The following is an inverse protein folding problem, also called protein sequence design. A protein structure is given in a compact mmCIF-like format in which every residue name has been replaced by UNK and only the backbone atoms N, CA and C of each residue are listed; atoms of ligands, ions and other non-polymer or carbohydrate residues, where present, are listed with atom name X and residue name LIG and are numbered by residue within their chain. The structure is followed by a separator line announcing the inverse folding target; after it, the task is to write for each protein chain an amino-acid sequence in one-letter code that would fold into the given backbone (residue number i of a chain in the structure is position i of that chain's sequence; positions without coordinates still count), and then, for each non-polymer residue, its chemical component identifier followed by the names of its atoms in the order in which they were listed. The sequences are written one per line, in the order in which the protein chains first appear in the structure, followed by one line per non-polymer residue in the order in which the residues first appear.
data_IF_801995722654
#
_entry.id   IF_801995722654
#
_cell.length_a   1.000
_cell.length_b   1.000
_cell.length_c   1.000
_cell.angle_alpha   90.00
_cell.angle_beta   90.00
_cell.angle_gamma   90.00
#
_symmetry.space_group_name_H-M   'P 1'
#
loop_
_entity.id
_entity.type
_entity.pdbx_description
1 polymer ?
#
# COMPACT_ATOMS: atom_id res chain seq x y z
N UNK A 1 35.64 29.16 3.99
CA UNK A 1 36.05 27.83 3.55
C UNK A 1 36.03 26.45 4.02
N UNK A 2 34.94 25.52 4.04
CA UNK A 2 34.00 25.20 3.34
C UNK A 2 32.66 25.17 2.78
N UNK A 3 32.21 26.02 1.83
CA UNK A 3 31.94 25.11 0.44
C UNK A 3 30.60 24.15 0.86
N UNK A 4 29.62 24.47 0.58
CA UNK A 4 28.39 23.90 -0.24
C UNK A 4 28.05 22.84 0.53
N UNK A 5 27.13 22.32 1.24
CA UNK A 5 25.97 21.80 1.15
C UNK A 5 25.67 21.49 -0.13
N UNK A 6 25.79 20.92 -0.81
CA UNK A 6 25.14 20.32 -2.15
C UNK A 6 23.58 20.14 -1.28
N UNK A 7 22.45 20.75 -1.37
CA UNK A 7 21.16 20.42 -1.62
C UNK A 7 20.93 19.15 -2.29
N UNK A 8 21.32 17.80 -1.38
CA UNK A 8 21.00 16.67 -2.53
C UNK A 8 19.40 16.86 -2.77
N UNK A 9 19.11 16.40 -4.29
CA UNK A 9 17.62 16.73 -4.57
C UNK A 9 16.86 15.73 -3.93
N UNK A 10 16.27 15.96 -3.10
CA UNK A 10 15.29 15.24 -2.50
C UNK A 10 14.04 15.04 -3.25
N UNK A 11 14.49 13.51 -4.30
CA UNK A 11 13.46 13.40 -4.86
C UNK A 11 12.06 13.13 -3.97
N UNK A 12 10.71 13.04 -4.93
CA UNK A 12 10.01 12.50 -3.80
C UNK A 12 9.41 10.92 -4.03
N UNK A 13 9.31 10.48 -2.96
CA UNK A 13 9.51 9.28 -2.30
C UNK A 13 8.45 8.32 -4.27
N UNK A 14 7.46 8.63 -4.40
CA UNK A 14 7.28 8.21 -5.47
C UNK A 14 8.41 7.70 -6.17
N UNK A 15 8.92 8.30 -7.09
CA UNK A 15 9.99 8.62 -8.12
C UNK A 15 11.18 7.70 -7.87
N UNK A 16 11.62 8.02 -6.18
CA UNK A 16 12.51 6.69 -5.91
C UNK A 16 11.98 5.75 -5.73
N UNK A 17 10.73 5.49 -5.80
CA UNK A 17 10.25 4.11 -5.67
C UNK A 17 10.23 3.20 -7.05
N UNK A 18 9.69 4.51 -7.93
CA UNK A 18 10.06 4.05 -9.66
C UNK A 18 11.43 3.89 -9.90
N UNK A 19 12.05 4.40 -9.54
CA UNK A 19 13.52 4.74 -9.97
C UNK A 19 14.30 2.89 -9.18
N UNK A 20 13.98 3.04 -7.81
CA UNK A 20 13.98 1.52 -7.55
C UNK A 20 13.64 0.50 -8.27
N UNK A 21 12.37 0.41 -8.24
CA UNK A 21 11.69 -0.96 -9.09
C UNK A 21 12.25 -1.28 -10.51
N UNK A 22 12.57 0.08 -11.40
CA UNK A 22 13.49 -0.20 -12.47
C UNK A 22 14.71 -0.66 -11.90
N UNK A 23 15.53 -0.26 -11.34
CA UNK A 23 16.79 -1.01 -11.12
C UNK A 23 16.38 -2.31 -10.60
N UNK A 24 15.78 -2.43 -10.05
CA UNK A 24 15.95 -4.29 -9.68
C UNK A 24 15.61 -4.75 -10.98
N UNK A 25 14.36 -3.71 -11.30
CA UNK A 25 14.05 -5.01 -12.92
C UNK A 25 15.12 -4.86 -13.55
N UNK A 26 15.81 -3.89 -13.73
CA UNK A 26 17.28 -4.37 -15.00
C UNK A 26 18.18 -5.17 -14.17
N UNK A 27 18.88 -5.26 -13.21
CA UNK A 27 19.33 -6.30 -12.61
C UNK A 27 18.34 -7.91 -12.68
N UNK A 28 17.14 -7.96 -12.52
CA UNK A 28 16.60 -9.45 -12.97
C UNK A 28 17.05 -9.35 -14.65
N UNK A 29 17.07 -8.47 -15.58
CA UNK A 29 17.32 -8.80 -16.92
C UNK A 29 18.80 -8.63 -17.35
N UNK A 30 19.28 -8.61 -16.30
CA UNK A 30 21.20 -9.12 -16.38
C UNK A 30 21.47 -9.67 -15.51
N UNK A 31 20.63 -11.13 -15.19
CA UNK A 31 20.33 -12.05 -13.81
C UNK A 31 21.35 -11.88 -12.98
N UNK A 32 20.90 -10.69 -12.13
CA UNK A 32 22.15 -10.27 -11.29
C UNK A 32 21.07 -10.31 -9.94
N UNK A 33 19.29 -11.15 -10.48
CA UNK A 33 18.94 -11.24 -8.85
C UNK A 33 19.14 -12.05 -8.31
N UNK A 34 18.70 -12.51 -6.83
CA UNK A 34 19.22 -13.88 -6.20
C UNK A 34 18.25 -15.03 -6.38
N UNK A 35 18.69 -15.91 -6.45
CA UNK A 35 17.97 -17.20 -6.43
C UNK A 35 17.03 -17.25 -5.21
N UNK A 36 15.35 -17.49 -5.75
CA UNK A 36 14.87 -17.72 -4.43
C UNK A 36 15.30 -18.53 -2.91
N UNK A 37 15.03 -18.22 -1.94
CA UNK A 37 15.38 -19.55 -0.72
C UNK A 37 13.98 -20.31 -0.22
N UNK A 38 14.01 -21.40 -0.15
CA UNK A 38 13.13 -22.09 -0.11
C UNK A 38 12.45 -21.97 1.80
N UNK A 39 11.66 -21.69 1.68
CA UNK A 39 10.53 -21.70 2.44
C UNK A 39 9.87 -22.70 2.87
N UNK A 40 8.93 -23.86 2.11
CA UNK A 40 8.33 -24.14 2.32
C UNK A 40 8.84 -25.98 3.29
N UNK A 41 7.86 -26.47 4.02
CA UNK A 41 8.33 -27.53 4.93
C UNK A 41 7.23 -27.86 5.47
N UNK A 42 6.88 -30.02 5.44
CA UNK A 42 5.80 -30.27 6.37
C UNK A 42 5.82 -30.44 7.96
N UNK A 43 7.12 -30.90 7.98
CA UNK A 43 7.34 -31.65 9.46
C UNK A 43 8.71 -30.81 10.23
N UNK A 44 9.08 -31.23 11.48
CA UNK A 44 10.28 -30.41 11.86
C UNK A 44 12.00 -30.70 11.33
N UNK A 45 11.76 -32.33 11.12
CA UNK A 45 12.72 -32.25 10.38
C UNK A 45 13.36 -31.81 8.86
N UNK A 46 12.21 -31.54 8.23
CA UNK A 46 12.54 -30.44 6.94
C UNK A 46 12.98 -29.07 7.19
N UNK A 47 12.32 -28.73 8.48
CA UNK A 47 12.88 -27.03 8.80
C UNK A 47 14.62 -27.32 8.84
N UNK A 48 14.93 -28.48 9.74
CA UNK A 48 16.60 -28.05 9.69
C UNK A 48 17.13 -28.41 8.67
N UNK A 49 16.77 -29.95 7.61
CA UNK A 49 16.96 -30.35 6.67
C UNK A 49 17.22 -29.39 5.30
N UNK A 50 16.49 -28.70 5.40
CA UNK A 50 15.52 -28.15 3.96
C UNK A 50 16.05 -26.02 4.43
N UNK A 51 15.58 -25.91 5.31
CA UNK A 51 15.57 -24.40 5.97
C UNK A 51 16.72 -23.74 5.70
N UNK A 52 17.03 -24.82 7.03
CA UNK A 52 18.40 -24.16 8.05
C UNK A 52 19.45 -24.83 7.75
N UNK A 53 19.55 -25.37 6.33
CA UNK A 53 20.76 -25.45 5.53
C UNK A 53 21.61 -24.54 5.20
N UNK A 54 22.92 -24.53 5.08
CA UNK A 54 23.75 -23.59 4.94
C UNK A 54 23.95 -23.01 4.07
N UNK A 55 23.27 -23.96 2.87
CA UNK A 55 23.24 -23.87 1.37
C UNK A 55 21.89 -22.76 1.17
N UNK A 56 20.98 -23.00 2.37
CA UNK A 56 19.59 -21.94 2.17
C UNK A 56 19.55 -20.42 2.59
N UNK A 57 20.26 -20.90 4.04
CA UNK A 57 20.46 -19.71 4.66
C UNK A 57 22.25 -18.79 4.03
N UNK A 58 22.77 -19.49 3.19
CA UNK A 58 23.43 -18.22 2.21
C UNK A 58 22.62 -17.58 1.13
N UNK A 59 21.71 -18.18 0.29
CA UNK A 59 20.58 -17.82 -0.02
C UNK A 59 20.01 -16.58 -0.05
N UNK A 60 19.58 -16.65 1.77
CA UNK A 60 18.90 -15.63 2.29
C UNK A 60 19.81 -14.87 2.81
N UNK A 61 21.23 -15.21 3.23
CA UNK A 61 22.33 -13.83 3.17
C UNK A 61 22.34 -12.84 1.97
N UNK A 62 22.10 -13.49 0.36
CA UNK A 62 22.53 -12.78 -0.60
C UNK A 62 21.22 -11.89 -0.74
N UNK A 63 20.15 -12.48 -0.86
CA UNK A 63 18.61 -12.01 -1.06
C UNK A 63 18.39 -10.43 -0.02
N UNK A 64 19.51 -10.79 1.38
CA UNK A 64 19.09 -9.88 2.66
C UNK A 64 20.22 -8.45 2.17
N UNK A 65 21.57 -9.16 1.37
CA UNK A 65 22.36 -8.02 0.85
C UNK A 65 22.14 -7.49 -0.27
N UNK A 66 20.64 -7.67 -1.45
CA UNK A 66 20.74 -7.36 -2.04
C UNK A 66 18.94 -6.22 -1.78
N UNK A 67 18.40 -6.92 -0.79
CA UNK A 67 16.92 -5.80 -0.92
C UNK A 67 17.62 -4.50 0.30
N UNK A 68 18.91 -5.04 0.81
CA UNK A 68 19.33 -3.82 1.48
C UNK A 68 20.11 -2.87 0.93
N UNK A 69 20.84 -2.93 -0.15
CA UNK A 69 20.94 -1.96 -1.48
C UNK A 69 19.88 -1.43 -2.06
N UNK A 70 19.26 -1.72 -2.11
CA UNK A 70 17.87 -1.54 -2.84
C UNK A 70 17.46 -0.26 -1.82
N UNK A 71 17.46 -1.12 -0.34
CA UNK A 71 16.66 -0.01 0.68
C UNK A 71 17.68 1.29 0.54
N UNK A 72 18.98 1.13 1.29
CA UNK A 72 19.74 1.79 1.30
C UNK A 72 19.89 3.01 0.39
N UNK A 73 19.52 2.99 -0.80
CA UNK A 73 19.80 3.35 -1.93
C UNK A 73 18.53 4.63 -2.16
N UNK A 74 17.00 3.86 -1.42
CA UNK A 74 16.15 4.66 -1.57
C UNK A 74 16.22 5.26 -0.11
N UNK A 75 16.72 5.09 1.18
CA UNK A 75 16.90 5.91 1.85
C UNK A 75 17.90 6.96 1.62
N UNK A 76 19.24 6.60 1.27
CA UNK A 76 19.89 7.94 0.52
C UNK A 76 19.08 9.03 -0.34
N UNK A 77 18.31 8.74 -1.15
CA UNK A 77 17.69 9.38 -2.54
C UNK A 77 16.07 10.07 -2.03
N UNK A 78 15.97 9.31 -0.63
CA UNK A 78 15.03 10.10 -0.02
C UNK A 78 15.67 10.85 1.45
N UNK A 79 16.72 11.41 1.56
CA UNK A 79 17.55 12.19 2.26
C UNK A 79 17.23 11.82 3.99
N UNK A 80 17.01 10.45 3.95
CA UNK A 80 16.53 9.95 5.32
C UNK A 80 17.73 9.65 6.14
N UNK A 81 17.64 9.53 7.41
CA UNK A 81 19.07 8.96 8.41
C UNK A 81 19.29 7.17 7.92
N UNK A 82 20.34 7.44 7.09
CA UNK A 82 20.88 6.11 6.80
C UNK A 82 21.72 5.53 8.03
N UNK A 83 22.13 6.23 8.65
CA UNK A 83 22.98 5.05 9.87
C UNK A 83 21.99 4.13 10.28
N UNK A 84 21.03 4.37 11.24
CA UNK A 84 20.33 4.05 12.17
C UNK A 84 19.07 2.66 11.53
N UNK A 85 18.85 3.60 10.38
CA UNK A 85 17.94 2.81 9.41
C UNK A 85 18.80 1.64 9.26
N UNK A 86 19.80 1.51 8.24
CA UNK A 86 20.92 0.22 8.11
C UNK A 86 21.27 -0.31 9.27
N UNK A 87 21.94 0.26 10.34
CA UNK A 87 22.67 -0.89 11.32
C UNK A 87 21.60 -1.41 12.05
N UNK A 88 20.56 -1.07 12.27
CA UNK A 88 19.04 -1.60 13.36
C UNK A 88 18.10 -2.03 12.72
N UNK A 89 17.13 -1.06 12.41
CA UNK A 89 16.15 -1.17 11.85
C UNK A 89 15.87 -1.99 10.66
N UNK A 90 16.82 -1.88 9.45
CA UNK A 90 16.39 -2.79 8.89
C UNK A 90 17.09 -4.26 8.59
N UNK A 91 17.42 -4.93 9.31
CA UNK A 91 18.31 -6.05 9.75
C UNK A 91 17.19 -6.62 10.54
N UNK A 92 16.51 -5.70 11.72
CA UNK A 92 15.15 -6.42 12.49
C UNK A 92 13.93 -6.73 12.19
N UNK A 93 14.16 -5.80 10.60
CA UNK A 93 12.75 -5.84 10.22
C UNK A 93 12.75 -7.11 8.89
N UNK A 94 13.81 -7.12 8.68
CA UNK A 94 14.21 -8.62 7.41
C UNK A 94 14.05 -9.71 8.28
N UNK A 95 14.86 -9.77 9.84
CA UNK A 95 14.67 -11.23 10.35
C UNK A 95 13.66 -11.86 10.83
N UNK A 96 12.39 -10.75 11.27
CA UNK A 96 11.10 -10.48 11.38
C UNK A 96 10.41 -10.96 10.06
N UNK A 97 10.87 -10.79 8.96
CA UNK A 97 10.32 -11.13 7.58
C UNK A 97 10.03 -12.35 7.49
N UNK A 98 11.85 -12.76 7.47
CA UNK A 98 12.04 -14.45 7.20
C UNK A 98 11.26 -15.77 8.11
N UNK A 99 11.26 -14.99 9.42
CA UNK A 99 10.30 -15.65 10.77
C UNK A 99 8.79 -15.91 10.06
N UNK A 100 8.37 -14.84 9.41
CA UNK A 100 6.90 -15.06 9.00
C UNK A 100 6.94 -15.61 7.63
N UNK A 101 7.41 -15.69 6.69
CA UNK A 101 8.08 -16.68 5.83
C UNK A 101 8.13 -17.95 5.85
N UNK A 102 8.87 -18.02 6.72
CA UNK A 102 9.12 -19.58 7.19
C UNK A 102 7.97 -20.60 8.29
N UNK A 103 7.09 -19.44 8.87
CA UNK A 103 5.73 -19.70 9.37
C UNK A 103 4.64 -20.31 8.03
N UNK A 104 4.67 -19.33 7.21
CA UNK A 104 3.36 -19.24 6.27
C UNK A 104 4.24 -20.29 5.33
N UNK A 105 5.15 -21.05 5.16
CA UNK A 105 6.36 -22.00 4.60
C UNK A 105 5.37 -23.42 5.42
N UNK A 106 5.05 -23.64 6.32
CA UNK A 106 4.96 -24.65 7.02
C UNK A 106 3.45 -24.76 6.28
N UNK A 107 3.28 -26.43 6.05
CA UNK A 107 2.29 -26.84 4.81
C UNK A 107 0.51 -26.75 5.60
N UNK A 108 0.44 -26.83 7.15
CA UNK A 108 -0.39 -26.93 7.54
C UNK A 108 -1.23 -25.60 7.55
N UNK A 109 -0.36 -24.16 7.02
CA UNK A 109 -0.77 -23.00 7.21
C UNK A 109 -1.24 -22.73 5.73
N UNK A 110 -0.10 -23.18 4.73
CA UNK A 110 -0.69 -23.36 3.63
C UNK A 110 -2.10 -23.70 2.93
N UNK A 111 -2.21 -25.16 3.58
CA UNK A 111 -3.64 -25.56 4.02
C UNK A 111 -4.74 -25.12 4.36
N UNK A 112 -4.37 -23.77 5.19
CA UNK A 112 -5.23 -22.89 5.58
C UNK A 112 -5.63 -22.06 4.83
N UNK A 113 -4.67 -21.59 3.75
CA UNK A 113 -4.57 -20.43 2.71
C UNK A 113 -3.76 -18.87 3.33
N UNK A 114 -3.33 -19.72 4.64
CA UNK A 114 -2.64 -18.17 5.21
C UNK A 114 -1.23 -18.00 4.64
N UNK A 115 -1.20 -16.91 4.06
CA UNK A 115 -0.17 -16.29 3.39
C UNK A 115 0.96 -15.59 4.29
N UNK A 116 2.28 -15.37 3.62
CA UNK A 116 3.73 -14.84 4.46
C UNK A 116 2.66 -13.35 4.66
N UNK A 117 2.38 -12.52 4.19
CA UNK A 117 1.78 -11.32 4.65
C UNK A 117 0.90 -11.44 5.63
N UNK A 118 -0.27 -12.38 6.20
CA UNK A 118 -0.85 -12.53 7.19
C UNK A 118 -0.20 -12.37 8.36
N UNK A 119 1.10 -13.03 8.12
CA UNK A 119 2.04 -14.09 9.57
C UNK A 119 2.95 -12.07 9.63
N UNK A 120 3.26 -11.58 8.92
CA UNK A 120 4.20 -10.69 9.25
C UNK A 120 3.71 -9.73 9.22
N UNK A 121 2.32 -8.93 9.31
CA UNK A 121 1.40 -7.90 9.64
C UNK A 121 1.02 -8.46 10.88
N UNK A 122 0.89 -9.69 11.66
CA UNK A 122 0.53 -10.22 12.79
C UNK A 122 1.82 -9.95 13.83
N UNK A 123 2.94 -11.34 13.27
CA UNK A 123 3.70 -10.16 13.85
C UNK A 123 4.59 -9.06 14.48
N UNK A 124 4.32 -7.61 13.78
CA UNK A 124 4.60 -6.49 13.90
C UNK A 124 3.45 -5.25 14.52
N UNK A 125 2.03 -6.09 14.38
CA UNK A 125 1.61 -5.69 15.20
C UNK A 125 0.96 -6.08 16.50
N UNK A 126 1.48 -7.59 16.99
CA UNK A 126 1.69 -8.09 18.09
C UNK A 126 3.20 -7.76 19.05
N UNK A 127 4.20 -7.46 18.48
CA UNK A 127 5.07 -6.51 19.00
C UNK A 127 4.70 -5.27 19.26
N UNK A 128 4.38 -4.64 17.92
CA UNK A 128 4.16 -3.20 18.71
C UNK A 128 3.20 -2.71 19.54
N UNK A 129 2.51 -3.69 19.95
CA UNK A 129 1.15 -3.50 20.81
C UNK A 129 1.13 -4.19 22.31
N UNK A 130 1.97 -5.24 22.22
CA UNK A 130 2.38 -5.91 23.64
C UNK A 130 3.96 -6.00 24.27
N UNK A 131 4.69 -5.63 23.40
CA UNK A 131 6.08 -5.11 23.74
C UNK A 131 6.43 -3.85 23.75
N UNK A 132 5.77 -3.16 22.52
CA UNK A 132 5.84 -1.60 22.34
C UNK A 132 7.55 -2.11 21.30
N UNK A 133 7.47 -0.49 20.76
CA UNK A 133 8.96 -0.23 20.29
C UNK A 133 9.12 1.33 20.68
N UNK A 134 10.77 1.84 20.56
CA UNK A 134 11.04 3.34 20.64
C UNK A 134 10.72 4.05 19.54
N UNK A 135 9.83 5.11 20.08
CA UNK A 135 9.82 6.04 18.84
C UNK A 135 11.05 6.03 17.55
N UNK A 136 12.15 6.40 17.76
CA UNK A 136 13.35 7.02 16.63
C UNK A 136 13.19 5.24 15.61
N UNK A 137 12.70 4.13 16.38
CA UNK A 137 12.93 3.25 15.58
C UNK A 137 11.98 3.57 15.05
N UNK A 138 10.75 3.34 15.15
CA UNK A 138 9.05 3.53 14.33
C UNK A 138 8.89 4.87 13.71
N UNK A 139 10.05 6.26 13.86
CA UNK A 139 10.33 7.03 13.28
C UNK A 139 10.79 6.56 11.18
N UNK A 140 11.28 5.62 11.87
CA UNK A 140 12.34 4.73 10.33
C UNK A 140 11.74 3.84 9.84
N UNK A 141 10.34 3.38 10.22
CA UNK A 141 10.32 2.36 9.66
C UNK A 141 9.24 3.31 8.38
N UNK A 142 9.19 2.75 6.94
CA UNK A 142 8.53 3.32 5.75
C UNK A 142 7.89 2.17 4.80
N UNK A 143 6.83 1.42 5.70
CA UNK A 143 5.93 0.26 5.20
C UNK A 143 5.56 0.37 3.42
N UNK A 144 4.70 1.90 3.35
CA UNK A 144 4.60 2.56 2.35
C UNK A 144 5.42 2.41 0.98
N UNK A 145 6.72 2.98 1.36
CA UNK A 145 7.49 2.46 0.04
C UNK A 145 7.87 1.17 -0.47
N UNK A 146 7.94 0.74 1.01
CA UNK A 146 8.73 -1.47 0.54
C UNK A 146 6.97 -1.57 -0.68
N UNK A 147 5.47 -1.56 0.01
CA UNK A 147 4.75 -1.64 -0.88
C UNK A 147 4.71 -0.78 -2.47
N UNK A 148 5.27 0.10 -2.57
CA UNK A 148 4.50 0.61 -3.87
C UNK A 148 6.06 0.37 -4.53
N UNK A 149 7.61 -0.08 -3.64
CA UNK A 149 8.36 -1.06 -4.68
C UNK A 149 7.74 -2.21 -5.27
N UNK A 150 7.23 -3.41 -4.43
CA UNK A 150 6.44 -4.29 -4.80
C UNK A 150 5.75 -4.54 -5.78
N UNK A 151 4.55 -3.18 -6.03
CA UNK A 151 3.69 -2.72 -7.04
C UNK A 151 4.55 -2.40 -8.39
N UNK A 152 5.34 -1.59 -8.13
CA UNK A 152 6.27 -1.47 -9.33
C UNK A 152 6.57 -2.91 -10.17
N UNK A 153 6.82 -3.85 -9.25
CA UNK A 153 7.36 -5.09 -9.84
C UNK A 153 6.19 -5.61 -9.98
N UNK A 154 5.25 -5.62 -9.60
CA UNK A 154 3.68 -6.25 -10.13
C UNK A 154 3.46 -6.47 -11.78
N UNK A 155 4.18 -5.18 -12.38
CA UNK A 155 4.04 -4.47 -13.13
C UNK A 155 4.72 -4.96 -14.14
N UNK A 156 5.43 -6.00 -14.03
CA UNK A 156 6.20 -7.03 -15.09
C UNK A 156 5.61 -8.58 -15.06
N UNK A 157 4.36 -8.60 -13.88
CA UNK A 157 3.54 -10.24 -14.34
C UNK A 157 2.05 -9.81 -14.75
N UNK A 158 1.92 -8.45 -14.75
CA UNK A 158 0.60 -7.98 -15.27
C UNK A 158 0.33 -8.08 -16.94
N UNK A 159 0.20 -8.32 -17.62
CA UNK A 159 0.02 -8.11 -19.38
C UNK A 159 -0.71 -6.42 -19.32
N UNK A 160 -0.23 -6.00 -19.96
CA UNK A 160 -0.96 -4.93 -20.19
C UNK A 160 -2.34 -4.49 -20.91
N UNK A 161 -2.61 -5.77 -21.74
CA UNK A 161 -4.52 -5.70 -22.20
C UNK A 161 -5.32 -5.87 -21.16
N UNK A 162 -4.59 -6.63 -20.11
CA UNK A 162 -5.53 -6.79 -18.77
C UNK A 162 -5.81 -5.29 -17.79
N UNK A 163 -4.59 -4.44 -17.68
CA UNK A 163 -4.50 -3.68 -17.07
C UNK A 163 -5.57 -2.32 -18.33
N UNK A 164 -5.77 -2.69 -19.61
CA UNK A 164 -6.73 -1.43 -20.51
C UNK A 164 -7.98 -2.16 -19.48
N UNK A 165 -8.62 -3.40 -20.23
CA UNK A 165 -9.78 -4.23 -19.42
C UNK A 165 -10.55 -3.63 -18.20
N UNK A 166 -9.44 -4.54 -17.78
CA UNK A 166 -9.91 -4.57 -15.77
C UNK A 166 -9.94 -2.70 -15.57
N UNK A 167 -8.86 -2.04 -15.99
CA UNK A 167 -8.89 -0.41 -15.56
C UNK A 167 -9.91 0.07 -16.12
N UNK A 168 -10.30 0.43 -17.26
CA UNK A 168 -11.55 0.92 -17.40
C UNK A 168 -13.03 0.51 -16.71
N UNK A 169 -12.85 -1.03 -16.38
CA UNK A 169 -14.12 -1.27 -15.88
C UNK A 169 -14.14 -0.63 -13.99
N UNK A 170 -12.53 -0.84 -13.68
CA UNK A 170 -12.29 -0.14 -12.37
C UNK A 170 -12.60 1.25 -12.45
N UNK A 171 -12.19 2.44 -13.32
CA UNK A 171 -12.47 3.39 -13.65
C UNK A 171 -13.61 3.61 -13.11
N UNK A 172 -14.79 3.22 -13.89
CA UNK A 172 -16.17 3.55 -14.02
C UNK A 172 -16.91 3.00 -12.54
N UNK A 173 -15.81 1.32 -11.97
CA UNK A 173 -16.09 1.76 -10.37
C UNK A 173 -15.73 2.56 -9.63
N UNK A 174 -14.63 2.63 -9.66
CA UNK A 174 -13.34 3.82 -8.97
C UNK A 174 -14.47 5.29 -8.98
N UNK A 175 -15.34 6.00 -10.36
CA UNK A 175 -15.99 7.00 -10.35
C UNK A 175 -17.36 6.69 -9.34
N UNK A 176 -18.23 5.72 -9.75
CA UNK A 176 -19.24 5.56 -9.08
C UNK A 176 -19.17 5.34 -7.38
N UNK A 177 -18.37 4.52 -6.78
CA UNK A 177 -17.74 4.47 -5.11
C UNK A 177 -17.68 5.84 -5.01
N UNK A 178 -16.28 6.59 -5.19
CA UNK A 178 -16.14 7.46 -4.84
C UNK A 178 -17.00 8.86 -4.75
N UNK A 179 -17.94 8.72 -5.85
CA UNK A 179 -18.88 9.95 -5.97
C UNK A 179 -19.88 9.45 -4.66
N UNK A 180 -20.44 8.55 -4.72
CA UNK A 180 -21.71 7.67 -3.83
C UNK A 180 -21.19 7.78 -2.05
N UNK A 181 -19.52 7.21 -2.28
CA UNK A 181 -19.25 7.23 -1.01
C UNK A 181 -18.93 8.90 -0.37
N UNK A 182 -18.34 9.26 -0.93
CA UNK A 182 -17.79 10.85 -0.40
C UNK A 182 -19.37 12.04 -0.20
N UNK A 183 -20.26 11.26 -0.94
CA UNK A 183 -21.20 12.24 -0.41
C UNK A 183 -22.12 11.63 0.61
N UNK A 184 -22.29 10.10 0.72
CA UNK A 184 -22.80 9.99 2.01
C UNK A 184 -22.17 10.07 3.31
N UNK A 185 -20.70 10.17 2.93
CA UNK A 185 -19.95 10.50 4.31
C UNK A 185 -19.48 12.01 4.57
N UNK A 186 -19.94 12.60 3.54
CA UNK A 186 -19.85 13.89 3.57
C UNK A 186 -21.01 14.55 4.40
N UNK A 187 -22.48 14.26 4.03
CA UNK A 187 -23.71 14.02 4.17
C UNK A 187 -23.50 13.94 5.75
N UNK A 188 -23.28 12.67 6.40
CA UNK A 188 -23.26 11.64 7.58
C UNK A 188 -22.44 12.94 8.50
N UNK A 189 -21.17 13.61 8.50
CA UNK A 189 -20.79 14.19 9.06
C UNK A 189 -20.73 15.19 9.15
N UNK A 190 -21.80 15.95 8.45
CA UNK A 190 -22.61 17.20 8.63
C UNK A 190 -23.60 17.30 9.67
N UNK A 191 -24.36 15.71 9.57
CA UNK A 191 -25.77 15.38 10.35
C UNK A 191 -24.97 14.88 11.60
N UNK A 192 -23.78 15.15 11.83
CA UNK A 192 -23.54 14.93 13.46
C UNK A 192 -22.34 15.65 14.28
N UNK A 193 -22.39 16.91 12.90
CA UNK A 193 -22.17 18.22 13.63
C UNK A 193 -20.55 17.98 13.48
N UNK A 194 -19.76 17.27 12.69
CA UNK A 194 -18.41 16.80 12.86
C UNK A 194 -18.02 18.80 12.40
N UNK A 195 -16.75 19.22 12.67
CA UNK A 195 -16.13 20.42 11.95
C UNK A 195 -15.57 20.07 10.37
N UNK A 196 -15.84 21.62 9.52
CA UNK A 196 -15.44 21.06 7.89
C UNK A 196 -14.26 20.48 7.96
N UNK A 197 -12.97 20.75 8.49
CA UNK A 197 -11.80 19.93 7.96
C UNK A 197 -11.73 18.48 8.40
N UNK A 198 -12.66 18.09 9.22
CA UNK A 198 -12.01 16.45 9.79
C UNK A 198 -13.33 16.09 8.79
N UNK A 199 -14.95 16.79 8.44
CA UNK A 199 -15.69 16.38 7.40
C UNK A 199 -14.91 16.18 6.17
N UNK A 200 -14.02 16.85 5.60
CA UNK A 200 -13.64 16.72 4.09
C UNK A 200 -12.38 16.05 4.62
N UNK A 201 -11.83 15.72 4.96
CA UNK A 201 -10.52 14.66 5.53
C UNK A 201 -11.25 13.72 6.06
N UNK A 202 -12.14 13.10 6.12
CA UNK A 202 -13.11 11.85 6.46
C UNK A 202 -13.42 11.51 5.42
N UNK A 203 -14.34 12.58 4.38
CA UNK A 203 -15.09 12.07 3.37
C UNK A 203 -14.24 11.75 2.15
N UNK A 204 -13.23 12.52 2.21
CA UNK A 204 -11.92 11.98 1.19
C UNK A 204 -10.98 11.02 1.41
N UNK A 205 -10.75 10.44 2.56
CA UNK A 205 -9.89 9.02 3.14
C UNK A 205 -11.30 8.24 2.57
N UNK A 206 -12.44 7.91 2.89
CA UNK A 206 -13.20 6.71 3.06
C UNK A 206 -13.61 6.63 1.67
N UNK A 207 -13.31 7.13 1.04
CA UNK A 207 -14.20 7.52 -0.91
C UNK A 207 -12.85 6.72 -1.82
N UNK A 208 -11.63 7.49 -1.68
CA UNK A 208 -10.89 7.22 -2.69
C UNK A 208 -9.55 6.64 -2.10
N UNK A 209 -8.72 6.98 -0.99
CA UNK A 209 -7.15 6.06 -0.87
C UNK A 209 -6.91 6.09 0.80
N UNK A 210 -7.96 6.59 1.60
CA UNK A 210 -7.65 6.49 3.06
C UNK A 210 -6.36 7.68 3.13
N UNK A 211 -5.38 7.50 3.69
CA UNK A 211 -4.25 8.43 3.98
C UNK A 211 -3.81 9.28 2.67
N UNK A 212 -3.55 8.84 1.84
CA UNK A 212 -3.04 9.80 0.65
C UNK A 212 -4.12 10.75 -0.07
N UNK A 213 -5.45 10.57 0.47
CA UNK A 213 -6.57 11.19 -0.04
C UNK A 213 -6.73 12.35 1.37
N UNK A 214 -6.76 11.45 2.33
CA UNK A 214 -6.43 12.66 3.80
C UNK A 214 -5.39 13.40 3.57
N UNK A 215 -4.34 13.04 3.19
CA UNK A 215 -2.97 14.06 3.24
C UNK A 215 -3.28 15.17 2.04
N UNK A 216 -3.72 14.45 0.89
CA UNK A 216 -3.98 15.68 -0.32
C UNK A 216 -4.94 16.44 0.41
N UNK A 217 -6.29 16.27 0.92
CA UNK A 217 -7.23 17.18 1.16
C UNK A 217 -7.28 18.06 2.37
N UNK A 218 -6.38 17.52 3.52
CA UNK A 218 -5.32 18.52 4.07
C UNK A 218 -4.40 19.62 3.84
N UNK A 219 -3.36 19.14 2.93
CA UNK A 219 -2.93 20.36 2.26
C UNK A 219 -3.73 21.14 1.53
N UNK A 220 -4.72 20.67 0.94
CA UNK A 220 -5.80 21.35 -0.32
C UNK A 220 -6.37 22.29 0.74
N UNK A 221 -6.67 22.07 1.76
CA UNK A 221 -7.51 22.98 2.98
C UNK A 221 -6.66 23.63 3.53
N UNK A 222 -5.60 23.50 3.78
CA UNK A 222 -4.54 24.39 5.57
C UNK A 222 -5.11 23.56 6.68
N UNK A 223 -5.45 22.33 6.25
CA UNK A 223 -5.98 21.70 7.48
C UNK A 223 -5.22 21.21 8.53
N UNK A 224 -5.55 21.14 9.76
CA UNK A 224 -5.10 20.85 11.04
C UNK A 224 -4.48 19.52 11.51
N UNK A 225 -2.79 19.62 11.75
CA UNK A 225 -1.98 18.22 11.77
C UNK A 225 -2.56 17.04 12.41
N UNK A 226 -2.88 17.50 13.53
CA UNK A 226 -3.71 16.77 14.76
C UNK A 226 -4.70 16.26 14.09
N UNK A 227 -5.55 16.80 13.31
CA UNK A 227 -6.68 16.12 12.58
C UNK A 227 -6.85 15.62 11.81
N UNK A 228 -5.72 15.55 11.04
CA UNK A 228 -5.11 14.78 10.10
C UNK A 228 -4.39 13.14 10.31
N UNK A 229 -4.16 13.69 11.18
CA UNK A 229 -3.04 12.54 12.29
C UNK A 229 -3.91 11.10 12.49
N UNK A 230 -5.15 12.20 13.42
CA UNK A 230 -6.12 11.20 13.70
C UNK A 230 -7.04 10.37 12.56
N UNK A 231 -7.17 11.05 11.58
CA UNK A 231 -8.11 10.29 9.96
C UNK A 231 -7.08 9.42 9.53
N UNK A 232 -5.69 9.65 9.36
CA UNK A 232 -4.57 8.44 8.98
C UNK A 232 -4.90 7.28 10.10
N UNK A 233 -4.83 7.53 10.94
CA UNK A 233 -5.26 6.62 12.29
C UNK A 233 -6.73 5.80 12.17
N UNK A 234 -7.39 6.27 12.12
CA UNK A 234 -9.25 5.46 11.32
C UNK A 234 -8.70 5.14 10.29
N UNK A 235 -8.13 5.42 9.08
CA UNK A 235 -7.49 4.32 8.04
C UNK A 235 -6.98 3.34 8.26
N UNK A 236 -5.92 3.51 9.02
CA UNK A 236 -5.05 2.14 9.06
C UNK A 236 -5.66 0.97 10.03
N UNK A 237 -6.21 1.61 10.97
CA UNK A 237 -7.27 0.90 12.24
C UNK A 237 -8.41 0.23 11.59
N UNK A 238 -8.89 0.71 10.64
CA UNK A 238 -10.14 0.07 9.92
C UNK A 238 -9.68 -0.48 8.78
N UNK A 239 -8.72 -0.86 8.17
CA UNK A 239 -8.25 -1.65 7.28
C UNK A 239 -7.56 -2.56 7.58
N UNK A 240 -7.15 -2.80 8.67
CA UNK A 240 -6.85 -4.30 9.39
C UNK A 240 -7.62 -5.42 9.44
N UNK A 241 -8.49 -5.03 9.78
CA UNK A 241 -9.87 -5.62 9.80
C UNK A 241 -10.58 -6.65 8.59
N UNK A 242 -10.65 -5.18 7.58
CA UNK A 242 -11.33 -5.52 6.31
C UNK A 242 -10.14 -6.49 5.30
N UNK A 243 -9.23 -5.95 5.30
CA UNK A 243 -8.06 -6.70 4.74
C UNK A 243 -8.08 -8.58 5.44
N UNK A 244 -8.48 -8.76 6.57
CA UNK A 244 -8.56 -10.56 6.72
C UNK A 244 -10.00 -10.77 6.60
N UNK A 245 -11.43 -10.10 6.80
CA UNK A 245 -12.54 -10.48 6.74
C UNK A 245 -13.54 -10.49 5.41
N UNK A 246 -12.60 -9.23 4.52
CA UNK A 246 -13.59 -9.02 3.08
C UNK A 246 -12.86 -10.55 2.38
N UNK A 247 -11.89 -11.18 2.34
CA UNK A 247 -11.21 -12.46 1.66
C UNK A 247 -12.45 -13.25 1.84
N UNK A 248 -12.59 -13.48 3.49
CA UNK A 248 -13.41 -14.65 3.61
C UNK A 248 -14.82 -14.26 3.55
N UNK A 249 -15.08 -13.49 3.76
CA UNK A 249 -16.60 -12.94 3.33
C UNK A 249 -16.92 -13.62 1.73
N UNK A 250 -15.96 -12.70 0.92
CA UNK A 250 -16.18 -12.96 -0.50
C UNK A 250 -16.09 -14.47 -0.45
N UNK A 251 -15.42 -15.59 0.16
CA UNK A 251 -15.42 -16.94 -0.03
C UNK A 251 -16.71 -17.68 0.45
N UNK A 252 -17.17 -16.96 1.52
CA UNK A 252 -18.75 -17.46 1.91
C UNK A 252 -20.20 -17.06 0.67
N UNK A 253 -19.69 -15.88 0.09
CA UNK A 253 -20.50 -15.60 -0.87
C UNK A 253 -20.42 -16.09 -2.28
N UNK A 254 -19.64 -17.42 -2.14
CA UNK A 254 -19.55 -17.89 -4.12
C UNK A 254 -18.79 -16.91 -4.85
N UNK A 255 -17.91 -15.35 -4.65
CA UNK A 255 -17.58 -14.69 -5.64
C UNK A 255 -16.50 -15.06 -6.24
N UNK A 256 -16.62 -14.58 -7.45
CA UNK A 256 -15.29 -15.01 -8.48
C UNK A 256 -13.83 -14.24 -7.92
N UNK A 257 -12.48 -14.38 -8.29
CA UNK A 257 -11.62 -13.75 -8.00
C UNK A 257 -11.86 -12.41 -8.94
N UNK A 258 -12.49 -12.15 -9.63
CA UNK A 258 -12.53 -10.77 -10.80
C UNK A 258 -13.15 -10.08 -9.40
N UNK A 259 -14.56 -10.65 -9.35
CA UNK A 259 -15.55 -9.69 -8.30
C UNK A 259 -14.60 -9.63 -6.87
N UNK A 260 -14.12 -10.52 -6.20
CA UNK A 260 -13.42 -10.58 -4.93
C UNK A 260 -12.72 -9.09 -5.24
N UNK A 261 -11.33 -9.28 -6.18
CA UNK A 261 -10.64 -8.21 -6.38
C UNK A 261 -10.92 -7.05 -6.91
N UNK A 262 -12.36 -6.69 -7.19
CA UNK A 262 -12.56 -5.54 -7.59
C UNK A 262 -13.33 -4.74 -6.51
N UNK A 263 -13.69 -5.99 -5.51
CA UNK A 263 -14.68 -5.11 -4.41
C UNK A 263 -13.45 -4.88 -3.08
N UNK A 264 -12.50 -5.77 -3.27
CA UNK A 264 -11.02 -5.43 -2.55
C UNK A 264 -10.49 -4.06 -2.64
N UNK A 265 -10.08 -3.82 -3.81
CA UNK A 265 -9.69 -2.68 -5.17
C UNK A 265 -10.56 -1.38 -4.81
N UNK A 266 -12.08 -1.80 -4.35
CA UNK A 266 -12.41 -0.31 -4.41
C UNK A 266 -13.03 0.10 -2.74
N UNK A 267 -12.80 -0.50 -1.99
CA UNK A 267 -13.37 -0.49 -0.12
C UNK A 267 -12.01 -0.47 0.46
N UNK A 268 -10.84 -1.41 0.50
CA UNK A 268 -9.64 -1.49 1.24
C UNK A 268 -9.03 -0.35 1.22
N UNK A 269 -9.14 1.01 2.18
CA UNK A 269 -8.59 2.44 2.15
C UNK A 269 -7.12 2.54 1.81
N UNK A 270 -6.37 1.64 2.21
CA UNK A 270 -5.38 1.47 1.91
C UNK A 270 -4.16 0.39 0.42
N UNK A 271 -2.94 1.01 -0.38
CA UNK A 271 -2.91 -0.02 -1.20
C UNK A 271 -1.71 -1.05 -1.06
N UNK A 272 -1.34 -0.96 0.26
CA UNK A 272 -0.51 -2.63 1.05
C UNK A 272 -1.94 -3.15 1.54
N UNK A 273 -3.09 -2.42 2.25
CA UNK A 273 -4.22 -3.75 2.71
C UNK A 273 -4.58 -4.32 1.82
N UNK A 274 -5.16 -3.55 0.53
CA UNK A 274 -5.29 -4.35 -1.00
C UNK A 274 -4.29 -5.28 -1.32
N UNK A 275 -3.16 -4.72 -1.53
CA UNK A 275 -2.54 -5.74 -2.20
C UNK A 275 -2.44 -7.32 -1.13
N UNK A 276 -2.16 -6.65 0.17
CA UNK A 276 -2.71 -8.44 1.34
C UNK A 276 -3.72 -8.86 1.25
N UNK A 277 -4.62 -8.43 1.06
CA UNK A 277 -6.27 -8.89 1.11
C UNK A 277 -6.63 -9.92 -0.71
N UNK A 278 -5.86 -8.78 -1.73
CA UNK A 278 -5.98 -9.73 -2.58
C UNK A 278 -4.43 -11.07 -2.91
N UNK A 279 -3.62 -10.93 -2.53
CA UNK A 279 -3.21 -11.81 -2.34
C UNK A 279 -3.61 -13.31 -1.30
N UNK A 280 -4.20 -13.13 -0.30
CA UNK A 280 -5.21 -13.81 0.24
C UNK A 280 -6.08 -15.11 -0.81
N UNK A 281 -6.63 -14.24 -1.65
CA UNK A 281 -7.54 -14.93 -2.92
C UNK A 281 -6.99 -15.84 -3.65
N UNK A 282 -5.83 -14.69 -4.36
CA UNK A 282 -5.19 -15.67 -5.70
C UNK A 282 -4.73 -14.44 -6.38
N UNK A 283 -3.47 -15.22 -7.71
CA UNK A 283 -3.34 -14.00 -8.12
C UNK A 283 -3.94 -13.18 -9.22
N UNK A 284 -5.26 -13.45 -9.53
CA UNK A 284 -6.17 -12.88 -10.25
C UNK A 284 -6.92 -11.86 -9.44
N UNK A 285 -7.30 -11.99 -8.27
CA UNK A 285 -7.65 -11.14 -7.43
C UNK A 285 -6.39 -9.83 -7.02
N UNK A 286 -5.61 -10.20 -6.67
CA UNK A 286 -4.26 -9.47 -6.82
C UNK A 286 -4.12 -8.46 -8.01
N UNK A 287 -4.00 -8.80 -9.01
CA UNK A 287 -4.38 -8.17 -9.82
C UNK A 287 -5.03 -7.29 -10.27
N UNK A 288 -6.51 -8.14 -10.02
CA UNK A 288 -7.59 -7.33 -10.29
C UNK A 288 -7.97 -6.18 -9.50
N UNK A 289 -7.64 -6.67 -7.83
CA UNK A 289 -7.65 -5.60 -7.08
C UNK A 289 -6.92 -4.28 -6.60
N UNK A 290 -5.11 -4.94 -6.95
CA UNK A 290 -4.24 -3.58 -7.74
C UNK A 290 -5.17 -2.71 -8.60
N UNK A 291 -5.34 -3.36 -10.07
CA UNK A 291 -5.53 -2.02 -10.93
C UNK A 291 -6.85 -1.24 -10.73
N UNK A 292 -7.54 -1.84 -10.15
CA UNK A 292 -8.85 -1.57 -9.61
C UNK A 292 -8.87 0.23 -8.25
N UNK A 293 -8.04 -0.51 -7.58
CA UNK A 293 -7.34 0.35 -6.75
C UNK A 293 -6.48 1.62 -7.39
N UNK A 294 -5.76 1.48 -8.14
CA UNK A 294 -4.91 2.05 -8.76
C UNK A 294 -6.11 3.49 -9.48
N UNK A 295 -6.72 2.65 -10.21
CA UNK A 295 -8.35 3.59 -11.01
C UNK A 295 -8.88 4.19 -9.91
N UNK A 296 -9.25 3.91 -8.82
CA UNK A 296 -9.23 4.91 -7.63
C UNK A 296 -7.82 6.19 -7.34
N UNK A 297 -6.99 5.69 -7.78
CA UNK A 297 -5.94 6.30 -7.33
C UNK A 297 -5.40 7.75 -7.88
N UNK A 298 -5.75 7.44 -9.29
CA UNK A 298 -5.94 8.08 -10.78
C UNK A 298 -6.72 9.47 -10.23
N UNK A 299 -7.80 8.98 -9.68
CA UNK A 299 -8.95 10.48 -9.21
C UNK A 299 -8.46 11.02 -8.19
N UNK A 300 -7.52 10.80 -7.55
CA UNK A 300 -7.06 11.56 -6.30
C UNK A 300 -6.88 12.98 -6.55
N UNK A 301 -5.66 13.60 -8.03
CA UNK A 301 -5.66 14.52 -8.18
C UNK A 301 -6.74 15.09 -8.53
N UNK A 302 -7.44 14.80 -9.34
CA UNK A 302 -8.55 15.50 -9.60
C UNK A 302 -9.81 15.65 -8.58
N UNK A 303 -9.87 14.79 -7.72
CA UNK A 303 -10.42 15.03 -6.25
C UNK A 303 -9.99 16.29 -5.29
N UNK A 304 -8.50 16.10 -5.25
CA UNK A 304 -8.07 16.99 -4.79
C UNK A 304 -8.24 18.52 -5.30
N UNK A 305 -8.30 18.71 -6.47
CA UNK A 305 -8.31 20.37 -7.25
C UNK A 305 -9.77 20.61 -7.38
N UNK A 306 -10.72 19.64 -7.31
CA UNK A 306 -12.31 20.20 -6.80
C UNK A 306 -12.13 20.02 -5.36
N UNK A 307 -11.56 19.98 -4.67
CA UNK A 307 -11.85 19.80 -2.91
C UNK A 307 -11.37 21.76 -3.03
N UNK A 308 -9.60 21.85 -3.52
CA UNK A 308 -8.99 22.93 -3.52
C UNK A 308 -10.40 24.67 -3.79
N UNK A 309 -10.94 24.22 -4.88
CA UNK A 309 -11.69 24.93 -5.35
C UNK A 309 -12.81 25.26 -4.37
N UNK A 310 -13.91 23.90 -3.84
CA UNK A 310 -14.63 24.25 -3.14
C UNK A 310 -14.52 25.01 -1.49
N UNK A 311 -13.17 24.55 -1.43
CA UNK A 311 -12.95 25.32 0.00
C UNK A 311 -12.87 26.61 -0.53
N UNK A 312 -12.11 27.38 -1.39
CA UNK A 312 -11.31 28.68 -1.55
C UNK A 312 -12.83 29.55 -2.04
N UNK A 313 -14.13 28.87 -2.36
CA UNK A 313 -15.34 29.77 -2.86
C UNK A 313 -16.24 29.80 -1.43
N UNK A 314 -16.14 28.77 -0.60
CA UNK A 314 -16.92 28.52 0.31
C UNK A 314 -16.50 28.95 1.34
N UNK A 315 -15.81 29.09 1.81
CA UNK A 315 -14.55 30.16 3.23
C UNK A 315 -14.22 31.34 2.20
N UNK A 316 -14.96 32.21 2.67
CA UNK A 316 -14.53 33.37 2.64
C UNK A 316 -12.88 33.66 3.04
N UNK A 317 -11.93 33.72 1.76
CA UNK A 317 -10.33 33.83 1.94
C UNK A 317 -10.32 34.96 3.28
N UNK A 318 -10.00 33.89 4.53
CA UNK A 318 -9.20 34.47 6.06
C UNK A 318 -8.37 35.12 4.96
N UNK A 319 -8.70 36.87 5.56
CA UNK A 319 -7.41 37.53 4.59
C UNK A 319 -5.68 37.18 5.22
N UNK A 320 -4.86 36.99 4.63
CA UNK A 320 -3.89 36.67 4.19
C UNK A 320 -3.21 35.04 4.12
N UNK A 321 -4.36 34.16 4.01
CA UNK A 321 -4.26 33.11 3.65
C UNK A 321 -4.04 32.95 1.76
N UNK A 322 -2.62 32.36 1.14
CA UNK A 322 -2.69 32.58 -0.40
C UNK A 322 -3.39 30.68 -0.31
N UNK A 323 -4.17 30.98 -0.65
CA UNK A 323 -4.64 29.17 -0.94
C UNK A 323 -3.92 29.79 -2.49
N UNK A 324 -3.38 28.11 -2.66
CA UNK A 324 -2.53 28.17 -4.37
C UNK A 324 -3.57 27.84 -5.00
N UNK A 325 -3.64 28.52 -6.03
CA UNK A 325 -4.61 28.73 -7.14
C UNK A 325 -4.69 27.40 -8.31
N UNK A 326 -5.89 26.97 -8.16
CA UNK A 326 -6.80 25.74 -8.75
C UNK A 326 -5.31 25.81 -10.00
N UNK A 327 -4.85 24.91 -10.33
CA UNK A 327 -3.81 24.38 -11.55
C UNK A 327 -3.42 22.84 -11.97
N UNK A 328 -3.49 22.84 -12.94
CA UNK A 328 -3.20 21.37 -13.82
C UNK A 328 -1.68 20.76 -12.70
N UNK A 329 -1.01 21.99 -12.48
CA UNK A 329 0.36 21.67 -11.86
C UNK A 329 -0.21 20.95 -10.52
N UNK A 330 -1.18 21.22 -10.20
CA UNK A 330 -1.52 20.33 -8.55
C UNK A 330 -2.03 18.89 -8.93
N UNK A 331 -2.98 18.78 -9.90
CA UNK A 331 -3.24 17.55 -9.93
C UNK A 331 -2.01 16.30 -10.51
N UNK A 332 -1.01 16.90 -11.41
CA UNK A 332 0.24 16.10 -11.35
C UNK A 332 1.38 15.67 -9.92
N UNK A 333 1.23 16.89 -9.66
CA UNK A 333 1.76 16.83 -8.06
C UNK A 333 1.04 15.54 -7.02
N UNK A 334 -0.29 15.74 -7.11
CA UNK A 334 -0.98 14.80 -6.63
C UNK A 334 -1.00 13.46 -7.13
N UNK A 335 -0.67 13.72 -8.27
CA UNK A 335 -0.86 11.68 -8.96
C UNK A 335 0.32 11.02 -8.21
N UNK A 336 0.06 9.28 -7.77
CA UNK A 336 0.96 8.52 -7.60
C UNK A 336 1.80 7.78 -8.55
N UNK A 337 3.26 8.92 -8.72
CA UNK A 337 4.04 8.56 -9.49
C UNK A 337 4.21 6.95 -9.90
N UNK A 338 4.15 6.31 -8.58
CA UNK A 338 4.11 4.85 -8.98
C UNK A 338 3.65 3.88 -9.96
N UNK A 339 2.28 4.19 -10.32
CA UNK A 339 1.15 3.93 -10.87
C UNK A 339 2.01 4.05 -12.21
N UNK A 340 2.41 5.53 -12.45
CA UNK A 340 3.55 5.01 -13.81
C UNK A 340 4.39 4.10 -13.90
N UNK A 341 5.19 3.92 -13.06
CA UNK A 341 6.23 2.63 -12.61
C UNK A 341 5.81 1.50 -12.74
N UNK A 342 4.02 1.04 -12.62
CA UNK A 342 4.02 0.00 -12.63
C UNK A 342 3.18 -0.65 -14.24
N UNK A 343 2.63 0.61 -14.99
CA UNK A 343 2.04 0.84 -16.07
C UNK A 343 3.75 0.61 -17.14
N UNK A 344 4.67 1.70 -17.15
CA UNK A 344 5.65 1.41 -17.50
C UNK A 344 6.43 -0.32 -17.39
N UNK A 345 6.74 -0.90 -16.32
CA UNK A 345 7.44 -2.16 -16.39
C UNK A 345 6.22 -3.05 -16.85
N UNK A 346 4.42 -3.15 -16.89
CA UNK A 346 3.77 -3.81 -17.80
C UNK A 346 4.23 -3.72 -19.25
N UNK A 347 4.45 -2.45 -19.55
CA UNK A 347 4.00 -2.14 -21.02
C UNK A 347 6.07 -2.66 -21.93
N UNK A 348 6.89 -2.60 -20.82
CA UNK A 348 8.07 -3.56 -21.09
C UNK A 348 8.37 -4.83 -20.93
N UNK A 349 7.68 -5.34 -20.40
CA UNK A 349 6.89 -6.72 -20.40
C UNK A 349 6.03 -7.23 -21.69
N UNK A 350 5.21 -6.42 -21.75
CA UNK A 350 3.65 -6.86 -22.89
C UNK A 350 4.52 -7.01 -24.29
N UNK A 351 5.43 -5.85 -24.21
CA UNK A 351 5.30 -5.17 -25.93
C UNK A 351 7.16 -5.60 -26.02
N UNK A 352 8.00 -5.10 -25.07
CA UNK A 352 9.36 -5.14 -25.56
C UNK A 352 10.22 -6.03 -25.54
N UNK A 353 10.09 -7.21 -24.34
CA UNK A 353 10.75 -8.32 -23.91
C UNK A 353 10.17 -9.59 -24.72
N UNK A 354 11.07 -10.52 -24.83
CA UNK A 354 10.82 -11.61 -25.44
C UNK A 354 10.09 -12.97 -24.50
N UNK A 355 9.57 -13.63 -25.04
CA UNK A 355 8.71 -14.98 -24.38
C UNK A 355 9.70 -15.54 -23.14
N UNK A 356 11.00 -15.49 -23.67
CA UNK A 356 12.12 -16.52 -23.16
C UNK A 356 13.14 -15.78 -22.25
N UNK A 357 12.80 -14.39 -22.23
CA UNK A 357 13.19 -13.62 -21.49
C UNK A 357 12.63 -13.52 -20.30
N UNK A 358 11.11 -13.32 -20.72
CA UNK A 358 10.03 -13.15 -19.33
C UNK A 358 10.20 -14.30 -18.93
N UNK A 359 10.53 -15.42 -19.46
CA UNK A 359 10.31 -16.70 -18.65
C UNK A 359 11.79 -17.32 -17.62
N UNK A 360 12.85 -16.34 -18.24
CA UNK A 360 13.67 -16.73 -17.17
C UNK A 360 14.28 -15.56 -15.74
N UNK A 361 12.95 -14.36 -15.89
CA UNK A 361 12.90 -13.53 -14.90
C UNK A 361 12.19 -13.15 -14.18
N UNK A 362 11.08 -13.87 -14.67
CA UNK A 362 9.75 -14.11 -13.91
C UNK A 362 9.63 -14.53 -12.33
N UNK A 363 10.54 -15.93 -12.25
CA UNK A 363 10.21 -16.51 -10.68
C UNK A 363 10.85 -15.26 -10.19
N UNK A 364 12.02 -15.08 -10.36
CA UNK A 364 13.01 -13.92 -9.79
C UNK A 364 12.58 -12.50 -9.18
N UNK A 365 11.63 -12.07 -10.41
CA UNK A 365 11.02 -10.91 -10.14
C UNK A 365 10.18 -11.21 -9.03
N UNK A 366 9.23 -11.71 -9.38
CA UNK A 366 7.80 -12.66 -8.11
C UNK A 366 8.54 -12.87 -7.11
N UNK A 367 9.49 -13.29 -6.49
CA UNK A 367 10.01 -13.42 -5.33
C UNK A 367 11.15 -12.18 -4.62
N UNK A 368 11.24 -11.51 -5.60
CA UNK A 368 11.69 -10.54 -4.18
C UNK A 368 10.45 -9.48 -4.45
N UNK A 369 9.57 -9.05 -5.85
CA UNK A 369 8.41 -8.80 -5.01
C UNK A 369 7.86 -9.00 -3.85
N UNK A 370 7.61 -10.60 -3.71
CA UNK A 370 6.55 -11.22 -2.66
C UNK A 370 7.07 -10.45 -1.48
N UNK A 371 8.59 -10.79 -1.51
CA UNK A 371 9.83 -10.09 -0.12
C UNK A 371 9.69 -8.71 0.00
N UNK A 372 9.05 -7.78 -0.67
CA UNK A 372 8.90 -6.16 -0.66
C UNK A 372 8.09 -6.13 0.02
N UNK A 373 6.48 -6.99 -0.28
CA UNK A 373 5.37 -6.80 0.35
C UNK A 373 5.27 -7.26 1.77
N UNK A 374 5.89 -8.64 1.58
CA UNK A 374 6.28 -9.09 3.36
C UNK A 374 7.11 -8.08 4.70
N UNK A 375 8.16 -7.59 4.07
CA UNK A 375 9.07 -6.47 4.70
C UNK A 375 7.40 -5.33 4.35
N UNK A 376 7.56 -4.84 3.77
CA UNK A 376 5.78 -4.00 4.02
C UNK A 376 5.14 -4.00 5.06
N UNK A 377 4.88 -5.25 5.07
CA UNK A 377 3.45 -5.98 6.13
C UNK A 377 4.15 -5.82 7.44
N UNK A 378 5.48 -6.29 7.44
CA UNK A 378 6.13 -6.19 9.08
C UNK A 378 6.46 -4.74 9.55
N UNK A 379 6.61 -4.03 8.88
CA UNK A 379 7.29 -2.74 8.76
C UNK A 379 5.75 -1.76 9.21
N UNK A 380 4.58 -1.71 8.31
CA UNK A 380 3.31 -1.18 9.06
C UNK A 380 2.24 -2.11 10.60
N UNK A 381 2.88 -3.54 10.25
CA UNK A 381 2.83 -4.04 11.72
C UNK A 381 3.14 -3.42 12.51
N UNK A 382 4.46 -3.10 12.28
CA UNK A 382 5.02 -2.52 13.75
C UNK A 382 4.93 -0.83 14.06
N UNK A 383 4.48 -0.03 12.78
CA UNK A 383 4.20 0.90 13.23
C UNK A 383 2.55 1.52 14.14
N UNK A 384 1.90 0.32 13.96
CA UNK A 384 0.89 0.48 14.15
C UNK A 384 0.14 0.07 15.59
N UNK A 385 -0.62 1.15 15.91
CA UNK A 385 -0.97 1.25 17.51
C UNK A 385 -2.02 1.36 17.89
N UNK A 386 -2.94 0.66 18.21
CA UNK A 386 -4.36 0.44 18.73
C UNK A 386 -4.92 1.43 19.59
N UNK A 387 -3.99 2.31 20.43
CA UNK A 387 -4.06 2.85 21.73
C UNK A 387 -4.10 4.15 20.83
N UNK A 388 -3.66 4.43 20.00
CA UNK A 388 -4.05 5.56 19.48
C UNK A 388 -5.16 5.91 18.90
N UNK A 389 -6.06 4.95 18.52
CA UNK A 389 -7.50 5.40 18.01
C UNK A 389 -8.43 5.54 19.35
N UNK A 390 -8.41 5.12 20.58
CA UNK A 390 -9.43 5.28 21.41
C UNK A 390 -9.10 6.87 22.35
N UNK A 391 -7.17 7.18 22.67
CA UNK A 391 -7.24 8.22 23.12
C UNK A 391 -7.76 9.46 22.57
N UNK A 392 -8.28 10.20 21.69
CA UNK A 392 -8.93 11.17 20.73
C UNK A 392 -10.50 11.15 21.46
N UNK A 393 -10.71 12.30 21.66
CA UNK A 393 -12.15 12.46 22.91
C UNK A 393 -13.45 12.83 22.14
N UNK A 394 -13.19 12.23 20.18
CA UNK A 394 -14.42 12.64 19.71
C UNK A 394 -14.95 10.73 19.09
N UNK A 395 -16.02 10.57 19.71
CA UNK A 395 -16.59 9.47 19.27
C UNK A 395 -17.77 9.76 18.23
N UNK A 396 -17.75 10.78 17.83
CA UNK A 396 -18.61 10.97 16.25
C UNK A 396 -17.88 10.72 15.41
N UNK A 397 -16.94 11.62 15.05
CA UNK A 397 -15.53 11.07 13.95
C UNK A 397 -15.77 9.77 13.87
N UNK A 398 -15.05 8.82 14.60
CA UNK A 398 -15.22 7.66 14.35
C UNK A 398 -16.09 6.78 14.20
N UNK A 399 -17.62 7.13 14.49
CA UNK A 399 -18.67 6.47 13.81
C UNK A 399 -19.03 6.73 12.71
N UNK A 400 -18.59 8.17 12.38
CA UNK A 400 -19.11 8.77 10.99
C UNK A 400 -17.99 8.17 9.89
N UNK A 401 -16.63 7.74 10.05
CA UNK A 401 -15.92 7.14 9.49
C UNK A 401 -16.55 5.50 9.46
N UNK A 402 -16.77 4.93 10.26
CA UNK A 402 -16.94 3.44 10.68
C UNK A 402 -18.45 3.30 9.68
N UNK A 403 -19.29 4.03 10.23
CA UNK A 403 -20.34 4.26 9.21
C UNK A 403 -20.36 4.14 7.53
N UNK A 404 -19.87 5.41 7.85
CA UNK A 404 -19.30 5.62 6.06
C UNK A 404 -18.61 4.67 5.11
N UNK A 405 -17.61 4.01 6.11
CA UNK A 405 -16.96 2.47 5.61
C UNK A 405 -17.87 1.84 5.55
N UNK A 406 -18.75 1.24 6.40
CA UNK A 406 -19.82 0.18 6.13
C UNK A 406 -20.93 0.92 5.21
N UNK A 407 -21.20 1.64 4.44
CA UNK A 407 -21.89 1.85 3.02
C UNK A 407 -20.66 1.83 2.29
N UNK A 408 -19.49 1.87 2.34
CA UNK A 408 -18.79 1.78 1.19
C UNK A 408 -18.23 0.28 1.06
N UNK A 409 -18.10 -0.50 2.02
CA UNK A 409 -17.94 -2.39 1.66
C UNK A 409 -19.51 -2.38 1.27
N UNK A 410 -20.57 -2.17 1.12
CA UNK A 410 -22.23 -2.33 0.75
C UNK A 410 -21.99 -1.87 -0.53
N UNK A 411 -22.19 -0.97 -1.25
CA UNK A 411 -22.11 0.02 -2.26
C UNK A 411 -21.12 -0.73 -3.56
N UNK A 412 -19.65 -0.53 -3.14
CA UNK A 412 -18.60 -1.22 -3.72
C UNK A 412 -18.71 -3.19 -3.92
N UNK A 413 -19.59 -3.52 -3.16
CA UNK A 413 -19.62 -5.14 -3.35
C UNK A 413 -20.90 -5.07 -4.51
N UNK A 414 -21.86 -4.40 -4.51
CA UNK A 414 -22.92 -4.31 -5.46
C UNK A 414 -22.06 -3.93 -6.91
N UNK A 415 -21.77 -2.85 -6.93
CA UNK A 415 -21.09 -2.38 -7.73
C UNK A 415 -19.78 -3.20 -8.65
N UNK A 416 -18.99 -4.00 -7.58
CA UNK A 416 -18.06 -4.84 -8.32
C UNK A 416 -18.60 -6.11 -8.79
N UNK A 417 -20.00 -6.59 -8.00
CA UNK A 417 -20.36 -7.57 -9.05
C UNK A 417 -21.12 -7.52 -10.30
N UNK A 418 -22.08 -6.45 -10.20
CA UNK A 418 -22.35 -5.47 -11.20
C UNK A 418 -21.26 -5.29 -12.64
N UNK A 419 -19.93 -5.03 -12.36
CA UNK A 419 -19.12 -4.79 -13.42
C UNK A 419 -18.56 -6.18 -13.83
N UNK A 420 -18.06 -6.90 -12.74
CA UNK A 420 -17.07 -7.95 -12.95
C UNK A 420 -17.65 -9.04 -12.75
N UNK A 421 -19.04 -9.49 -13.06
CA UNK A 421 -19.20 -10.49 -13.02
C UNK A 421 -19.47 -11.22 -14.86
#
# INVERSE_FOLDING_TARGET
MSAFKKQAIALHEDWVVVILGFIIIAAALFTIVPVPPAYSWENINQLTDTILTAENLYKIGIQFIFVFVAAAIGYFLNNKPLKLFLTVVFPVLYVLTIIALIISGYKGMKDLGLEAVIFSLSIGLLIRNLIGIPEWFRSLLNGEVFVKIGLVLLGTTVIFRDILKAGSLGLIQALLVVVSVWYFAYWLCRKLKIDDELTMMISSAVSICGVSAAIATAGAIKGDTKKLSYVISLVLVTAIPMMIFMPIIARYLGLSQEETGAWLGGTIDTTGAVVASGSLVGEVALKISTIVKFSQNVLLGAAAFAISIYWTYNKKAVAGQHVEKPTLRLIWERFPKFVLGFVAASLLFSFVLSADKIAEVKDGLKNIQLLWFVLAFTSIGLETKFSDMFNQQSKKPLIAFLVAQGFNIVVTLIIAVLLFN
#
